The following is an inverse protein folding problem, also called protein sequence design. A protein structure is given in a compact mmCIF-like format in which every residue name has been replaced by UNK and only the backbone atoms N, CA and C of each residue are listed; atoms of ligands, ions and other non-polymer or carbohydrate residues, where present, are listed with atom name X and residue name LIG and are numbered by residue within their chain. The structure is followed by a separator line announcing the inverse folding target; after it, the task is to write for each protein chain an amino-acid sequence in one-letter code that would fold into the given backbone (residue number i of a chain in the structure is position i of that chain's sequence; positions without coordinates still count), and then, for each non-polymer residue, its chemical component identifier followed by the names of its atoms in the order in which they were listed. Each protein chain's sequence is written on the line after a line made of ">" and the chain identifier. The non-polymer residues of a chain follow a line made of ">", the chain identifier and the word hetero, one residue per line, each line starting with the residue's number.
data_IF_984074695212
#
_entry.id   IF_984074695212
#
_cell.length_a   1.000
_cell.length_b   1.000
_cell.length_c   1.000
_cell.angle_alpha   90.00
_cell.angle_beta   90.00
_cell.angle_gamma   90.00
#
_symmetry.space_group_name_H-M   'P 1'
#
loop_
_entity.id
_entity.type
_entity.pdbx_description
1 polymer ?
#
# COMPACT_ATOMS: atom_id res chain seq x y z
N UNK A 1 11.64 32.53 4.68
CA UNK A 1 12.70 32.10 4.63
C UNK A 1 12.95 30.88 4.34
N UNK A 2 12.65 29.72 5.32
CA UNK A 2 12.44 28.53 5.49
C UNK A 2 11.48 27.72 4.48
N UNK A 3 10.09 28.12 3.86
CA UNK A 3 9.70 27.46 2.59
C UNK A 3 10.35 27.64 1.25
N UNK A 4 11.40 28.92 1.04
CA UNK A 4 12.06 28.92 -0.09
C UNK A 4 13.09 28.07 0.03
N UNK A 5 14.08 28.34 1.45
CA UNK A 5 14.81 27.08 1.22
C UNK A 5 14.48 25.60 1.01
N UNK A 6 13.81 25.19 1.69
CA UNK A 6 13.01 24.19 1.52
C UNK A 6 12.19 23.69 -0.25
N UNK A 7 11.63 24.65 -0.92
CA UNK A 7 11.45 24.52 -2.28
C UNK A 7 12.56 24.55 -2.97
N UNK A 8 13.56 25.33 -2.95
CA UNK A 8 14.58 24.54 -3.47
C UNK A 8 15.38 23.94 -3.38
N UNK A 9 15.55 23.32 -2.22
CA UNK A 9 16.04 22.20 -1.79
C UNK A 9 15.37 21.14 -2.79
N UNK A 10 14.51 21.24 -2.63
CA UNK A 10 13.22 19.70 -3.30
C UNK A 10 13.32 19.96 -5.08
N UNK A 11 13.79 20.67 -5.50
CA UNK A 11 14.21 21.32 -6.94
C UNK A 11 15.60 20.65 -7.42
N UNK A 12 16.40 21.13 -6.54
CA UNK A 12 17.72 20.61 -6.75
C UNK A 12 17.92 18.98 -6.57
N UNK A 13 17.45 18.57 -5.17
CA UNK A 13 17.04 17.19 -4.95
C UNK A 13 16.53 16.42 -5.92
N UNK A 14 15.27 16.72 -6.90
CA UNK A 14 14.56 16.16 -7.74
C UNK A 14 15.27 16.37 -8.84
N UNK A 15 16.13 17.38 -9.43
CA UNK A 15 17.00 17.51 -10.19
C UNK A 15 17.96 16.03 -10.55
N UNK A 16 18.43 15.98 -8.80
CA UNK A 16 19.37 15.18 -8.85
C UNK A 16 19.04 13.77 -8.98
N UNK A 17 18.10 13.49 -8.47
CA UNK A 17 17.60 12.04 -8.70
C UNK A 17 16.94 11.74 -10.32
N UNK A 18 16.63 12.36 -10.52
CA UNK A 18 16.66 12.70 -12.10
C UNK A 18 17.76 12.91 -12.88
N UNK A 19 18.95 12.72 -12.66
CA UNK A 19 20.01 12.31 -13.18
C UNK A 19 20.44 10.78 -13.64
N UNK A 20 21.09 10.53 -14.48
CA UNK A 20 21.92 9.34 -15.10
C UNK A 20 22.53 8.72 -13.14
N UNK A 21 23.26 9.75 -12.15
CA UNK A 21 24.13 9.13 -11.34
C UNK A 21 22.60 8.71 -10.01
N UNK A 22 21.76 9.46 -9.96
CA UNK A 22 20.36 9.25 -9.20
C UNK A 22 19.86 8.27 -9.17
N UNK A 23 19.31 7.73 -10.77
CA UNK A 23 19.05 6.66 -11.17
C UNK A 23 19.94 5.40 -10.90
N UNK A 24 20.84 5.38 -10.98
CA UNK A 24 21.71 4.26 -10.85
C UNK A 24 21.78 4.05 -8.54
N UNK A 25 22.02 4.94 -8.51
CA UNK A 25 21.93 5.02 -7.00
C UNK A 25 20.88 4.66 -6.37
N UNK A 26 19.41 4.47 -7.22
CA UNK A 26 18.36 4.03 -6.91
C UNK A 26 18.38 2.66 -7.21
N UNK A 27 18.77 2.13 -8.45
CA UNK A 27 19.13 0.67 -8.94
C UNK A 27 19.69 -0.10 -7.56
N UNK A 28 21.11 0.53 -7.16
CA UNK A 28 21.60 -0.40 -6.07
C UNK A 28 21.04 -0.43 -4.90
N UNK A 29 20.43 0.72 -4.51
CA UNK A 29 19.56 0.66 -3.38
C UNK A 29 18.41 -0.66 -3.28
N UNK A 30 18.08 -0.45 -3.89
CA UNK A 30 16.77 -1.66 -4.46
C UNK A 30 16.86 -2.76 -4.97
N UNK A 31 18.14 -3.03 -5.18
CA UNK A 31 19.20 -4.22 -5.22
C UNK A 31 19.15 -4.52 -3.98
N UNK A 32 20.10 -4.18 -3.19
CA UNK A 32 20.29 -4.55 -1.53
C UNK A 32 19.41 -4.24 -0.94
N UNK A 33 18.46 -3.23 -0.89
CA UNK A 33 17.27 -3.47 0.30
C UNK A 33 15.96 -3.57 -0.06
N UNK A 34 15.15 -3.95 -1.19
CA UNK A 34 14.24 -4.19 -1.75
C UNK A 34 13.75 -6.07 -1.68
N UNK A 35 14.44 -6.44 -0.83
CA UNK A 35 14.14 -7.77 -0.37
C UNK A 35 14.12 -7.90 1.24
N UNK A 36 14.69 -6.83 1.82
CA UNK A 36 14.75 -7.09 3.07
C UNK A 36 13.50 -6.20 3.26
N UNK A 37 12.68 -5.15 2.54
CA UNK A 37 11.37 -4.47 2.53
C UNK A 37 10.49 -5.36 2.16
N UNK A 38 10.31 -6.44 1.21
CA UNK A 38 8.69 -7.14 1.18
C UNK A 38 9.52 -8.09 2.47
N UNK A 39 10.21 -8.44 2.95
CA UNK A 39 10.54 -9.75 4.50
C UNK A 39 9.87 -9.04 5.14
N UNK A 40 10.11 -7.16 5.47
CA UNK A 40 9.73 -6.35 6.46
C UNK A 40 7.78 -6.52 6.49
N UNK A 41 7.56 -6.44 5.28
CA UNK A 41 6.39 -6.11 5.00
C UNK A 41 4.85 -7.73 6.17
N UNK A 42 5.48 -9.26 5.86
CA UNK A 42 5.15 -9.92 6.38
C UNK A 42 4.95 -9.98 8.10
N UNK A 43 4.25 -10.55 8.73
CA UNK A 43 4.50 -10.79 9.76
C UNK A 43 5.27 -11.98 10.58
N UNK A 44 5.11 -12.91 9.82
CA UNK A 44 6.74 -13.57 9.99
C UNK A 44 7.13 -13.95 8.25
N UNK A 45 8.68 -13.36 8.89
CA UNK A 45 9.50 -13.20 7.19
C UNK A 45 9.48 -14.48 6.35
N UNK A 46 9.62 -15.81 7.12
CA UNK A 46 9.94 -16.74 7.08
C UNK A 46 8.66 -17.56 6.27
N UNK A 47 7.82 -16.55 5.92
CA UNK A 47 6.74 -17.42 4.74
C UNK A 47 6.83 -16.67 3.35
N UNK A 48 7.74 -15.76 3.84
CA UNK A 48 8.36 -15.08 2.41
C UNK A 48 9.39 -16.40 1.85
N UNK A 49 9.03 -17.21 0.34
CA UNK A 49 9.45 -17.85 -0.13
C UNK A 49 10.27 -17.01 -1.66
N UNK A 50 10.84 -18.10 -2.20
CA UNK A 50 11.46 -17.22 -3.40
C UNK A 50 10.36 -16.74 -4.89
N UNK A 51 9.04 -17.40 -4.56
CA UNK A 51 8.30 -17.61 -5.91
C UNK A 51 7.57 -15.99 -5.67
N UNK A 52 7.34 -15.79 -3.83
CA UNK A 52 6.89 -14.57 -3.53
C UNK A 52 7.86 -13.61 -4.11
N UNK A 53 9.14 -13.61 -3.54
CA UNK A 53 10.27 -12.50 -4.16
C UNK A 53 10.41 -12.51 -5.35
N UNK A 54 10.36 -13.23 -6.32
CA UNK A 54 9.91 -13.43 -7.99
C UNK A 54 9.59 -12.57 -7.75
N UNK A 55 7.56 -12.95 -7.51
CA UNK A 55 6.66 -11.90 -7.84
C UNK A 55 7.16 -9.93 -7.46
N UNK A 56 7.35 -10.02 -6.42
CA UNK A 56 7.42 -8.88 -6.37
C UNK A 56 8.69 -8.22 -6.98
N UNK A 57 10.04 -8.49 -7.30
CA UNK A 57 11.15 -8.41 -8.00
C UNK A 57 10.75 -8.33 -9.14
N UNK A 58 9.59 -8.92 -10.26
CA UNK A 58 9.27 -9.09 -11.56
C UNK A 58 8.74 -7.37 -12.16
N UNK A 59 8.73 -6.70 -11.47
CA UNK A 59 8.03 -4.97 -11.87
C UNK A 59 9.58 -4.54 -12.19
N UNK A 60 10.54 -4.80 -11.65
CA UNK A 60 12.17 -4.23 -11.31
C UNK A 60 12.84 -4.64 -13.03
N UNK A 61 12.07 -5.07 -13.92
CA UNK A 61 12.95 -6.28 -15.17
C UNK A 61 12.18 -5.25 -16.15
N UNK A 62 10.56 -4.46 -16.13
CA UNK A 62 10.54 -3.86 -16.94
C UNK A 62 11.28 -2.35 -17.63
N UNK A 63 11.28 -2.12 -18.52
CA UNK A 63 12.14 -1.19 -19.31
C UNK A 63 11.71 0.28 -18.58
N UNK A 64 12.58 0.68 -17.96
CA UNK A 64 12.73 2.06 -17.35
C UNK A 64 12.03 1.98 -16.16
N UNK A 65 11.94 1.04 -14.91
CA UNK A 65 11.57 0.92 -13.84
C UNK A 65 11.73 1.52 -12.64
N UNK A 66 13.54 2.10 -12.77
CA UNK A 66 13.74 2.50 -12.49
C UNK A 66 13.57 4.27 -12.58
N UNK A 67 13.28 4.94 -13.77
CA UNK A 67 12.97 6.46 -13.57
C UNK A 67 11.38 5.89 -13.07
N UNK A 68 10.17 5.13 -13.85
CA UNK A 68 9.26 5.36 -12.72
C UNK A 68 8.86 5.79 -11.42
N UNK A 69 9.93 4.61 -10.74
CA UNK A 69 10.19 4.79 -9.63
C UNK A 69 10.79 6.01 -8.61
N UNK A 70 12.00 6.65 -9.61
CA UNK A 70 12.51 8.07 -9.42
C UNK A 70 11.54 9.00 -9.32
N UNK A 71 10.41 8.88 -10.38
CA UNK A 71 9.41 10.01 -11.27
C UNK A 71 8.67 9.98 -9.86
N UNK A 72 7.66 8.72 -9.20
CA UNK A 72 7.10 8.65 -7.99
C UNK A 72 7.73 9.02 -7.05
N UNK A 73 9.12 8.39 -6.64
CA UNK A 73 9.51 9.51 -5.35
C UNK A 73 9.12 10.60 -5.59
N UNK A 74 9.95 11.00 -6.58
CA UNK A 74 10.22 12.58 -6.95
C UNK A 74 8.75 13.64 -6.89
N UNK A 75 7.93 13.02 -7.16
CA UNK A 75 6.25 13.36 -6.91
C UNK A 75 5.81 12.97 -5.44
N UNK A 76 6.12 12.15 -4.47
CA UNK A 76 5.86 12.09 -3.30
C UNK A 76 6.30 13.40 -2.13
N UNK A 77 8.05 13.20 -2.98
CA UNK A 77 8.75 14.60 -1.80
C UNK A 77 8.21 15.90 -2.26
N UNK A 78 8.04 16.12 -3.57
CA UNK A 78 7.69 17.58 -3.99
C UNK A 78 6.10 17.76 -3.97
N UNK A 79 5.03 16.86 -3.35
CA UNK A 79 3.93 16.33 -2.91
C UNK A 79 3.66 17.18 -1.40
N UNK A 80 4.62 18.00 -1.15
CA UNK A 80 4.55 18.35 0.65
C UNK A 80 3.38 19.98 -0.06
N UNK A 81 2.58 19.72 0.51
CA UNK A 81 1.59 20.46 0.77
C UNK A 81 1.31 22.27 -0.07
N UNK A 82 1.15 21.99 -1.62
CA UNK A 82 0.44 23.25 -2.27
C UNK A 82 -1.03 23.74 -1.30
N UNK A 83 -0.98 24.99 -0.93
CA UNK A 83 -1.87 25.74 -0.16
C UNK A 83 -3.16 25.44 -0.88
N UNK A 84 -2.59 25.20 -2.75
CA UNK A 84 -3.95 24.83 -3.45
C UNK A 84 -4.81 23.47 -3.53
N UNK A 85 -4.10 22.43 -2.89
CA UNK A 85 -4.27 20.82 -2.91
C UNK A 85 -5.54 21.01 -1.79
N UNK A 86 -6.57 20.35 -1.78
CA UNK A 86 -7.74 19.77 -0.86
C UNK A 86 -7.19 19.03 0.02
N UNK A 87 -7.74 19.74 1.35
CA UNK A 87 -7.20 18.55 2.36
C UNK A 87 -8.15 17.16 2.31
N UNK A 88 -7.66 16.48 1.22
CA UNK A 88 -8.29 15.10 1.19
C UNK A 88 -8.96 14.18 2.66
N UNK A 89 -7.97 14.57 3.60
CA UNK A 89 -8.70 13.66 4.73
C UNK A 89 -9.79 14.19 5.21
N UNK A 90 -10.25 15.89 5.23
CA UNK A 90 -11.21 16.73 5.36
C UNK A 90 -12.44 16.21 4.80
N UNK A 91 -12.24 15.06 3.74
CA UNK A 91 -13.39 14.84 2.72
C UNK A 91 -13.84 13.26 3.32
N UNK A 92 -13.10 12.71 4.19
CA UNK A 92 -13.37 11.57 4.18
C UNK A 92 -15.04 10.99 4.56
N UNK A 93 -15.54 12.21 5.17
CA UNK A 93 -16.66 12.07 5.57
C UNK A 93 -17.39 12.29 4.93
N UNK A 94 -17.25 12.86 3.73
CA UNK A 94 -18.02 12.64 2.47
C UNK A 94 -18.02 11.59 1.59
N UNK A 95 -17.73 10.26 2.02
CA UNK A 95 -17.84 9.00 1.43
C UNK A 95 -19.13 8.24 2.58
N UNK A 96 -20.20 7.86 0.83
CA UNK A 96 -21.04 7.61 1.05
C UNK A 96 -21.61 6.20 0.53
N UNK A 97 -20.50 5.27 0.05
CA UNK A 97 -20.52 3.81 0.04
C UNK A 97 -20.42 3.38 1.08
N UNK A 98 -20.57 2.12 1.31
CA UNK A 98 -19.99 0.66 1.92
C UNK A 98 -18.99 1.00 2.04
N UNK A 99 -18.09 1.20 3.07
CA UNK A 99 -16.80 0.80 3.30
C UNK A 99 -16.43 -0.20 4.13
N UNK A 100 -15.00 -1.39 3.33
CA UNK A 100 -14.45 -2.13 4.03
C UNK A 100 -12.94 -1.86 4.59
N UNK A 101 -12.83 -1.42 5.40
CA UNK A 101 -10.99 -1.57 6.17
C UNK A 101 -10.38 -2.70 6.49
N UNK A 102 -9.34 -3.20 5.95
CA UNK A 102 -8.84 -4.34 6.10
C UNK A 102 -7.49 -4.13 6.49
N UNK A 103 -6.74 -4.68 7.50
CA UNK A 103 -5.20 -4.27 7.91
C UNK A 103 -4.93 -5.27 8.63
N UNK A 104 -3.52 -5.54 9.08
CA UNK A 104 -3.12 -6.47 9.81
C UNK A 104 -2.71 -6.01 11.38
N UNK A 105 -2.57 -6.75 11.98
CA UNK A 105 -2.13 -5.91 13.89
C UNK A 105 -0.73 -5.89 14.10
N UNK A 106 -0.30 -6.08 12.68
CA UNK A 106 1.62 -6.60 12.87
C UNK A 106 1.85 -5.50 11.81
N UNK A 107 1.40 -4.87 10.95
CA UNK A 107 1.99 -4.14 10.20
C UNK A 107 2.95 -3.26 10.44
N UNK A 108 3.99 -3.39 9.76
CA UNK A 108 5.49 -2.78 9.81
C UNK A 108 5.73 -1.59 9.25
N UNK A 109 4.88 -1.74 8.10
CA UNK A 109 4.86 -0.64 6.83
C UNK A 109 3.95 0.77 7.23
N UNK A 110 2.15 0.10 7.47
CA UNK A 110 1.57 1.30 8.00
C UNK A 110 1.01 1.24 9.22
N UNK A 111 1.30 1.52 10.30
CA UNK A 111 1.01 0.92 11.67
C UNK A 111 -0.52 0.94 11.56
N UNK A 112 -0.88 -0.38 12.35
CA UNK A 112 -2.85 -0.16 12.30
C UNK A 112 -3.62 0.85 12.88
N UNK A 113 -2.78 1.85 13.79
CA UNK A 113 -3.53 2.95 14.05
C UNK A 113 -3.72 4.05 12.78
N UNK A 114 -3.16 3.64 11.97
CA UNK A 114 -4.09 4.30 10.43
C UNK A 114 -5.14 3.65 9.91
N UNK A 115 -5.05 2.69 10.21
CA UNK A 115 -6.89 1.97 9.76
C UNK A 115 -7.70 2.09 10.62
N UNK A 116 -7.34 2.32 12.15
CA UNK A 116 -8.31 2.83 12.97
C UNK A 116 -8.65 4.30 13.37
N UNK A 117 -7.57 5.52 12.59
CA UNK A 117 -8.07 6.79 12.62
C UNK A 117 -8.88 6.98 11.17
N UNK A 118 -8.49 6.11 9.89
CA UNK A 118 -9.86 6.13 8.97
C UNK A 118 -10.72 5.64 9.34
N UNK A 119 -10.69 4.32 9.91
CA UNK A 119 -12.62 3.80 10.29
C UNK A 119 -13.22 5.15 11.21
N UNK A 120 -12.59 5.68 11.89
CA UNK A 120 -13.07 6.62 12.76
C UNK A 120 -13.55 7.96 11.76
N UNK A 121 -13.02 8.08 10.44
CA UNK A 121 -13.06 9.56 9.45
C UNK A 121 -13.74 8.95 8.89
N UNK A 122 -14.62 8.23 8.16
CA UNK A 122 -15.32 7.32 7.53
C UNK A 122 -16.86 6.83 8.16
N UNK A 123 -17.79 7.16 8.09
CA UNK A 123 -19.20 6.95 8.22
C UNK A 123 -19.08 5.68 7.47
N UNK A 124 -20.03 5.15 9.05
CA UNK A 124 -20.74 3.42 8.24
C UNK A 124 -19.69 2.59 7.56
N UNK A 125 -18.23 3.08 7.62
CA UNK A 125 -16.87 1.82 7.60
C UNK A 125 -16.93 0.57 8.54
N UNK A 126 -16.40 -0.26 8.20
CA UNK A 126 -16.30 -1.25 8.76
C UNK A 126 -14.74 -1.36 8.97
N UNK A 127 -14.39 -1.69 10.03
CA UNK A 127 -13.06 -1.95 10.39
C UNK A 127 -12.58 -3.63 10.78
N UNK A 128 -11.59 -4.25 9.78
CA UNK A 128 -11.15 -5.69 10.31
C UNK A 128 -9.61 -5.74 10.52
N UNK A 129 -9.77 -5.74 11.98
CA UNK A 129 -7.67 -5.93 11.98
C UNK A 129 -7.62 -7.59 12.32
N UNK A 130 -6.90 -7.94 11.53
CA UNK A 130 -5.94 -9.72 11.30
C UNK A 130 -4.88 -9.63 12.20
N UNK A 131 -5.16 -10.49 12.96
CA UNK A 131 -4.37 -11.10 14.11
C UNK A 131 -3.16 -11.54 13.42
N UNK A 132 -1.95 -11.57 14.01
CA UNK A 132 -0.48 -11.83 13.72
C UNK A 132 -0.46 -11.81 12.35
N UNK A 133 -0.91 -10.72 11.27
CA UNK A 133 -0.79 -10.76 10.29
C UNK A 133 0.28 -9.18 10.11
N UNK A 134 0.89 -9.31 8.97
CA UNK A 134 1.52 -7.83 8.72
C UNK A 134 1.05 -6.89 7.73
N UNK A 135 1.37 -6.16 6.61
CA UNK A 135 1.23 -5.54 5.55
C UNK A 135 -0.02 -6.32 4.66
N UNK A 136 0.43 -7.49 4.37
CA UNK A 136 -0.29 -8.10 3.22
C UNK A 136 -1.61 -9.04 3.97
N UNK A 137 -2.36 -8.71 4.05
CA UNK A 137 -3.14 -9.86 4.75
C UNK A 137 -3.74 -10.51 3.77
N UNK A 138 -4.18 -10.64 2.40
CA UNK A 138 -4.64 -10.82 0.90
C UNK A 138 -3.15 -12.06 0.83
N UNK A 139 -2.39 -12.21 1.02
CA UNK A 139 -1.19 -12.73 1.22
C UNK A 139 -0.86 -13.90 2.03
N UNK A 140 -1.00 -12.82 3.52
CA UNK A 140 -0.80 -13.73 4.66
C UNK A 140 -1.76 -14.74 5.41
N UNK A 141 -3.11 -13.95 4.83
CA UNK A 141 -4.00 -14.93 5.55
C UNK A 141 -5.11 -15.06 4.55
N UNK A 142 -4.85 -15.78 3.90
CA UNK A 142 -5.74 -15.70 2.17
C UNK A 142 -7.08 -15.69 2.95
N UNK A 143 -7.37 -17.16 3.63
CA UNK A 143 -9.14 -17.78 3.75
C UNK A 143 -9.60 -16.85 4.55
N UNK A 144 -8.78 -16.20 5.95
CA UNK A 144 -9.29 -14.90 6.55
C UNK A 144 -9.78 -13.46 5.67
N UNK A 145 -8.75 -13.31 4.83
CA UNK A 145 -8.86 -12.22 4.36
C UNK A 145 -10.38 -12.16 3.13
N UNK A 146 -10.38 -13.12 2.31
CA UNK A 146 -11.34 -13.75 1.93
C UNK A 146 -12.87 -13.76 2.48
N UNK A 147 -12.96 -14.33 3.94
CA UNK A 147 -13.85 -14.58 4.48
C UNK A 147 -14.27 -12.94 4.85
N UNK A 148 -13.72 -12.70 5.22
CA UNK A 148 -13.85 -11.14 5.79
C UNK A 148 -14.50 -10.26 4.43
N UNK A 149 -13.78 -10.27 2.99
CA UNK A 149 -14.25 -9.49 1.94
C UNK A 149 -15.77 -10.50 1.86
N UNK A 150 -15.98 -11.97 1.47
CA UNK A 150 -17.03 -12.26 1.22
C UNK A 150 -18.42 -11.71 2.40
N UNK A 151 -18.02 -11.78 3.53
CA UNK A 151 -19.13 -11.19 4.55
C UNK A 151 -19.44 -9.34 4.26
N UNK A 152 -18.57 -9.10 3.57
CA UNK A 152 -18.81 -7.77 3.67
C UNK A 152 -19.74 -7.41 2.33
N UNK A 153 -19.60 -8.00 1.29
CA UNK A 153 -20.17 -8.12 0.02
C UNK A 153 -21.41 -9.11 0.06
N UNK A 154 -21.91 -9.95 0.87
CA UNK A 154 -23.01 -10.38 1.34
C UNK A 154 -23.81 -9.41 1.71
N UNK A 155 -23.14 -8.24 2.96
CA UNK A 155 -24.24 -8.11 3.65
C UNK A 155 -24.33 -6.61 3.19
N UNK A 156 -23.18 -6.07 1.83
CA UNK A 156 -23.77 -4.44 0.90
C UNK A 156 -24.32 -5.20 -0.24
N UNK A 157 -24.46 -6.21 -0.79
CA UNK A 157 -25.55 -6.55 -2.59
C UNK A 157 -26.46 -7.67 -1.79
N UNK A 158 -26.06 -7.94 -0.73
CA UNK A 158 -27.71 -9.10 -0.69
C UNK A 158 -27.43 -10.61 -1.42
N UNK A 159 -26.47 -11.27 -1.13
CA UNK A 159 -26.34 -12.84 -2.59
C UNK A 159 -26.88 -13.34 -1.87
N UNK A 160 -28.65 -13.59 -2.91
CA UNK A 160 -29.49 -14.90 -2.56
C UNK A 160 -28.42 -16.05 -3.32
N UNK A 161 -27.61 -16.76 -2.09
CA UNK A 161 -27.00 -17.81 -2.66
C UNK A 161 -27.72 -18.85 -3.70
N UNK A 162 -27.41 -18.64 -4.74
CA UNK A 162 -27.44 -19.78 -5.73
C UNK A 162 -26.83 -20.92 -5.09
N UNK A 163 -26.73 -22.65 -5.45
CA UNK A 163 -26.62 -23.92 -5.02
C UNK A 163 -25.10 -23.71 -5.60
N UNK A 164 -24.62 -23.94 -4.98
CA UNK A 164 -22.72 -24.59 -5.24
C UNK A 164 -23.07 -25.40 -6.42
N UNK A 165 -22.46 -25.52 -7.56
CA UNK A 165 -23.14 -26.97 -8.20
C UNK A 165 -21.39 -27.80 -7.52
N UNK A 166 -22.35 -28.61 -7.18
CA UNK A 166 -21.70 -29.84 -6.98
C UNK A 166 -20.63 -30.66 -7.84
N UNK A 167 -19.32 -30.72 -7.28
CA UNK A 167 -18.28 -31.48 -8.91
C UNK A 167 -18.45 -32.40 -8.99
N UNK A 168 -18.90 -32.96 -10.50
CA UNK A 168 -19.21 -33.62 -11.70
C UNK A 168 -18.44 -35.13 -11.52
N UNK A 169 -19.01 -35.94 -10.94
CA UNK A 169 -18.37 -37.22 -10.69
C UNK A 169 -18.01 -38.01 -11.60
#
# INVERSE_FOLDING_TARGET
>A
MGDMINSLYKKTLSAFLRSTIGIMLVRMIIDKFGLAAVRNAWYDPKQVDDHVLQGYTKPLRAKDWDKALVEYTVAMLTDSASESKLPLSKKLGEISCPVLIVTGDSDRLVPPWNSERLSRAIPGSCLEIIKNCGHLPHEEKVDKFVSIVDRFLERVFGVQKEPRLQPAT
#
